data_IF_076264808802
#
_entry.id   IF_076264808802
#
_cell.length_a   1.000
_cell.length_b   1.000
_cell.length_c   1.000
_cell.angle_alpha   90.00
_cell.angle_beta   90.00
_cell.angle_gamma   90.00
#
_symmetry.space_group_name_H-M   'P 1'
#
loop_
_entity.id
_entity.type
_entity.pdbx_description
1 polymer ?
#
# COMPACT_ATOMS: atom_id res chain seq x y z
N UNK A 1 -18.72 9.21 17.62
CA UNK A 1 -19.59 8.71 16.71
C UNK A 1 -18.99 8.74 15.21
N UNK A 2 -19.09 7.51 14.49
CA UNK A 2 -18.39 7.03 12.98
C UNK A 2 -19.21 7.92 12.27
N UNK A 3 -18.94 8.97 11.75
CA UNK A 3 -19.35 10.06 10.51
C UNK A 3 -19.87 8.71 9.08
N UNK A 4 -20.95 7.98 8.96
CA UNK A 4 -21.01 7.47 7.58
C UNK A 4 -21.03 8.82 6.43
N UNK A 5 -20.42 8.97 5.69
CA UNK A 5 -20.45 9.55 4.73
C UNK A 5 -20.04 8.73 3.50
N UNK A 6 -21.41 7.88 2.85
CA UNK A 6 -22.01 7.65 1.48
C UNK A 6 -21.01 6.31 1.56
N UNK A 7 -21.85 4.76 2.29
CA UNK A 7 -21.04 4.15 2.47
C UNK A 7 -19.62 3.85 2.41
N UNK A 8 -18.86 4.87 2.81
CA UNK A 8 -17.30 5.01 3.33
C UNK A 8 -16.86 5.15 4.52
N UNK A 9 -16.20 4.41 5.26
CA UNK A 9 -15.93 4.76 6.76
C UNK A 9 -14.92 5.57 6.92
N UNK A 10 -15.31 6.70 7.53
CA UNK A 10 -14.13 7.74 7.96
C UNK A 10 -12.53 7.11 8.92
N UNK A 11 -11.58 6.92 8.67
CA UNK A 11 -10.57 6.45 9.47
C UNK A 11 -10.04 8.03 10.07
N UNK A 12 -9.81 7.89 11.21
CA UNK A 12 -9.47 8.97 12.09
C UNK A 12 -8.13 8.89 12.01
N UNK A 13 -7.22 9.91 11.97
CA UNK A 13 -5.70 9.67 11.83
C UNK A 13 -5.29 9.85 13.42
N UNK A 14 -5.85 8.57 14.08
CA UNK A 14 -5.35 8.55 15.65
C UNK A 14 -4.26 7.35 15.75
N UNK A 15 -3.29 7.24 16.63
CA UNK A 15 -2.40 5.93 16.67
C UNK A 15 -2.11 5.53 15.48
N UNK A 16 -1.65 4.32 15.17
CA UNK A 16 -1.46 3.44 14.01
C UNK A 16 -1.97 2.62 13.28
N UNK A 17 -3.27 3.42 13.44
CA UNK A 17 -4.93 2.49 12.40
C UNK A 17 -4.59 2.73 10.83
N UNK A 18 -4.03 3.77 10.56
CA UNK A 18 -3.66 3.99 8.80
C UNK A 18 -2.56 3.06 8.65
N UNK A 19 -1.49 2.76 9.42
CA UNK A 19 -0.74 2.32 9.49
C UNK A 19 -0.98 0.30 9.30
N UNK A 20 -1.27 0.06 10.23
CA UNK A 20 -2.02 -1.50 10.60
C UNK A 20 -3.25 -1.45 9.20
N UNK A 21 -4.21 -0.77 9.14
CA UNK A 21 -4.89 -0.87 7.58
C UNK A 21 -4.17 -1.21 6.01
N UNK A 22 -2.75 -0.41 6.18
CA UNK A 22 -2.15 -0.47 5.28
C UNK A 22 -1.16 -1.61 5.18
N UNK A 23 -0.65 -1.93 6.27
CA UNK A 23 0.04 -3.58 6.37
C UNK A 23 -0.86 -4.45 6.20
N UNK A 24 -2.15 -4.29 6.98
CA UNK A 24 -3.36 -5.48 6.43
C UNK A 24 -3.22 -6.06 4.90
N UNK A 25 -3.64 -4.48 4.19
CA UNK A 25 -4.03 -4.78 2.74
C UNK A 25 -2.20 -4.98 1.94
N UNK A 26 -1.05 -4.95 2.54
CA UNK A 26 0.28 -4.81 1.90
C UNK A 26 0.60 -6.24 2.04
N UNK A 27 -0.09 -7.25 2.88
CA UNK A 27 0.44 -8.60 3.20
C UNK A 27 -0.43 -9.48 2.26
N UNK A 28 -1.59 -9.06 1.56
CA UNK A 28 -2.57 -9.95 0.34
C UNK A 28 -1.47 -9.64 -1.02
N UNK A 29 -1.63 -11.18 -1.22
CA UNK A 29 -0.50 -11.25 -2.54
C UNK A 29 -0.88 -10.86 -3.47
N UNK A 30 -1.67 -10.23 -4.00
CA UNK A 30 -1.99 -8.83 -4.66
C UNK A 30 -1.76 -7.60 -4.39
N UNK A 31 -1.27 -7.16 -3.71
CA UNK A 31 -0.62 -6.05 -3.56
C UNK A 31 0.66 -6.24 -3.29
N UNK A 32 1.47 -6.58 -3.27
CA UNK A 32 3.09 -7.28 -3.24
C UNK A 32 3.48 -7.10 -4.55
N UNK A 33 2.83 -7.68 -5.21
CA UNK A 33 3.22 -7.65 -7.11
C UNK A 33 2.39 -6.56 -7.85
N UNK A 34 1.64 -5.74 -7.39
CA UNK A 34 0.48 -4.80 -7.83
C UNK A 34 0.99 -3.23 -7.20
N UNK A 35 1.55 -2.91 -6.13
CA UNK A 35 2.13 -1.98 -5.34
C UNK A 35 0.48 -0.92 -5.16
N UNK A 36 1.15 0.22 -5.13
CA UNK A 36 0.20 1.65 -4.30
C UNK A 36 -0.86 1.89 -5.54
N UNK A 37 -0.95 1.37 -6.13
CA UNK A 37 -2.29 1.67 -7.44
C UNK A 37 -3.30 0.70 -6.53
N UNK A 38 -3.31 -0.34 -6.25
CA UNK A 38 -3.98 -1.53 -6.04
C UNK A 38 -4.43 -1.51 -4.62
N UNK A 39 -3.41 -1.12 -3.76
CA UNK A 39 -3.91 -1.53 -2.13
C UNK A 39 -4.90 0.28 -2.11
N UNK A 40 -4.73 1.80 -3.20
CA UNK A 40 -5.33 2.71 -3.36
C UNK A 40 -7.32 2.18 -3.44
N UNK A 41 -7.00 1.58 -4.76
CA UNK A 41 -8.33 0.76 -5.07
C UNK A 41 -9.08 -0.06 -3.84
N UNK A 42 -8.38 -0.80 -2.99
CA UNK A 42 -8.73 -1.86 -2.22
C UNK A 42 -9.30 -1.29 -1.06
N UNK A 43 -8.78 0.01 -0.28
CA UNK A 43 -8.65 0.49 0.51
C UNK A 43 -9.86 1.63 0.29
N UNK A 44 -9.84 2.36 -1.11
CA UNK A 44 -10.58 3.80 -0.59
C UNK A 44 -12.40 3.23 -1.20
N UNK A 45 -12.37 1.91 -1.30
CA UNK A 45 -13.77 1.11 -1.37
C UNK A 45 -14.95 1.45 0.01
N UNK A 46 -13.85 1.23 0.90
CA UNK A 46 -14.47 0.79 2.63
C UNK A 46 -13.98 1.72 3.37
N UNK A 47 -12.73 3.16 2.97
CA UNK A 47 -12.18 3.86 3.91
C UNK A 47 -11.95 4.51 3.44
N UNK A 48 -11.75 5.74 3.90
CA UNK A 48 -11.74 7.33 3.70
C UNK A 48 -10.86 7.91 4.49
N UNK A 49 -9.72 8.62 4.53
CA UNK A 49 -9.35 9.26 5.18
C UNK A 49 -7.74 10.62 4.58
N UNK A 50 -7.84 11.76 4.60
CA UNK A 50 -7.15 12.89 4.24
C UNK A 50 -5.87 12.16 3.99
N UNK A 51 -5.25 12.79 2.77
CA UNK A 51 -3.78 12.34 2.29
C UNK A 51 -3.59 10.48 1.92
N UNK A 52 -4.85 9.34 1.57
CA UNK A 52 -4.52 8.02 1.43
C UNK A 52 -3.39 7.98 0.77
N UNK A 53 -3.13 8.12 -0.87
CA UNK A 53 -1.99 8.00 -2.01
C UNK A 53 -0.88 8.44 -1.09
N UNK A 54 -0.67 9.57 0.01
CA UNK A 54 0.57 10.11 0.31
C UNK A 54 1.09 8.70 1.39
N UNK A 55 0.28 8.89 2.47
CA UNK A 55 0.12 7.33 3.40
C UNK A 55 0.89 6.38 2.58
N UNK A 56 0.18 6.09 1.79
CA UNK A 56 0.20 4.34 0.83
C UNK A 56 1.82 4.40 0.63
N UNK A 57 2.30 5.64 -0.32
CA UNK A 57 3.73 6.20 -0.72
C UNK A 57 4.90 5.78 0.26
N UNK A 58 4.46 6.61 1.67
CA UNK A 58 5.55 6.35 2.57
C UNK A 58 5.82 5.11 2.67
N UNK A 59 4.32 4.18 3.04
CA UNK A 59 4.36 2.94 3.41
C UNK A 59 5.02 1.88 2.67
N UNK A 60 5.14 2.00 1.32
CA UNK A 60 5.19 1.26 0.14
C UNK A 60 6.91 1.23 0.35
N UNK A 61 7.37 2.80 0.40
CA UNK A 61 8.73 2.89 0.50
C UNK A 61 9.55 3.06 1.47
N UNK A 62 9.29 2.10 2.44
CA UNK A 62 9.85 1.72 3.58
C UNK A 62 9.61 -0.16 3.93
N UNK A 63 8.57 -0.66 2.97
CA UNK A 63 8.70 -2.07 3.24
C UNK A 63 9.83 -2.50 2.19
N UNK A 64 10.25 -3.27 2.77
CA UNK A 64 11.84 -3.98 2.60
C UNK A 64 11.14 -4.99 0.70
N UNK A 65 10.25 -5.89 0.92
CA UNK A 65 9.53 -6.78 -0.04
C UNK A 65 9.25 -5.60 -1.39
N UNK A 66 8.92 -4.21 -1.00
CA UNK A 66 8.53 -3.90 -2.48
C UNK A 66 10.23 -2.95 -2.80
N UNK A 67 10.82 -2.72 -1.74
CA UNK A 67 12.37 -2.90 -2.41
C UNK A 67 13.02 -3.78 -3.05
N UNK A 68 13.01 -4.60 -2.45
CA UNK A 68 13.62 -5.88 -3.26
C UNK A 68 13.02 -6.57 -4.50
N UNK A 69 11.15 -6.10 -4.63
CA UNK A 69 10.93 -6.08 -6.11
C UNK A 69 11.47 -5.01 -7.15
N UNK A 70 11.47 -4.37 -6.34
CA UNK A 70 11.50 -2.92 -7.35
C UNK A 70 13.35 -2.85 -7.77
N UNK A 71 14.12 -3.36 -6.92
CA UNK A 71 15.84 -4.11 -7.10
C UNK A 71 15.86 -4.78 -8.31
N UNK A 72 14.84 -5.97 -8.27
CA UNK A 72 14.77 -7.34 -9.34
C UNK A 72 14.06 -6.65 -10.69
N UNK A 73 12.98 -5.42 -10.60
CA UNK A 73 12.75 -5.15 -11.82
C UNK A 73 13.61 -3.84 -12.84
N UNK A 74 14.58 -3.06 -11.73
CA UNK A 74 15.18 -2.07 -12.79
C UNK A 74 16.61 -2.77 -12.67
N UNK A 75 16.75 -3.92 -12.22
CA UNK A 75 18.18 -4.85 -12.47
C UNK A 75 17.53 -4.93 -14.03
N UNK A 76 17.79 -4.63 -15.51
CA UNK A 76 17.77 -4.83 -16.48
C UNK A 76 17.98 -6.71 -16.41
N UNK A 77 17.32 -7.56 -16.99
CA UNK A 77 17.22 -8.77 -17.00
C UNK A 77 18.56 -9.27 -17.61
N UNK A 78 19.42 -8.89 -18.11
CA UNK A 78 20.51 -9.15 -19.06
C UNK A 78 21.38 -8.95 -18.26
N UNK A 79 21.59 -8.52 -16.63
CA UNK A 79 22.56 -8.94 -15.80
C UNK A 79 22.25 -10.03 -15.16
N UNK A 80 21.23 -11.08 -15.70
CA UNK A 80 21.25 -12.12 -14.44
C UNK A 80 21.48 -13.11 -15.05
N UNK A 81 22.29 -13.17 -16.38
CA UNK A 81 22.62 -14.60 -17.56
C UNK A 81 24.37 -14.10 -16.66
N UNK A 82 24.77 -14.80 -16.09
CA UNK A 82 26.28 -15.72 -15.74
C UNK A 82 26.37 -15.80 -14.48
N UNK A 83 26.34 -17.84 -14.31
CA UNK A 83 27.13 -18.10 -13.86
C UNK A 83 26.65 -19.81 -14.10
#
# INVERSE_FOLDING_TARGET
GVLNFIGTICVPRVGNLIQNLLAESHRSRYSIHLGVPRMYRDLKRLNWWSSMKKHMAKFVSKSQNCQQVKYEHQTPAYLLQRS
#
